data_IF_922615177263
#
_entry.id   IF_922615177263
#
_cell.length_a   1.000
_cell.length_b   1.000
_cell.length_c   1.000
_cell.angle_alpha   90.00
_cell.angle_beta   90.00
_cell.angle_gamma   90.00
#
_symmetry.space_group_name_H-M   'P 1'
#
loop_
_entity.id
_entity.type
_entity.pdbx_description
1 polymer ?
#
# COMPACT_ATOMS: atom_id res chain seq x y z
N UNK A 1 -2.79 27.37 11.00
CA UNK A 1 -3.25 27.55 9.22
C UNK A 1 -3.96 26.76 8.09
N UNK A 2 -2.87 25.47 8.34
CA UNK A 2 -3.21 24.30 7.63
C UNK A 2 -4.34 23.63 7.71
N UNK A 3 -4.53 23.48 8.79
CA UNK A 3 -6.19 22.91 9.16
C UNK A 3 -7.30 23.15 8.81
N UNK A 4 -7.89 24.55 8.40
CA UNK A 4 -8.41 24.93 7.54
C UNK A 4 -8.66 25.37 6.39
N UNK A 5 -7.00 24.80 5.77
CA UNK A 5 -7.69 24.65 4.35
C UNK A 5 -7.69 23.16 4.20
N UNK A 6 -7.46 22.12 4.39
CA UNK A 6 -7.70 20.76 4.92
C UNK A 6 -9.35 20.52 4.74
N UNK A 7 -9.71 21.53 6.03
CA UNK A 7 -11.49 20.93 6.42
C UNK A 7 -12.11 21.87 4.77
N UNK A 8 -11.69 23.04 4.38
CA UNK A 8 -12.46 23.72 3.28
C UNK A 8 -12.12 22.60 1.81
N UNK A 9 -11.32 22.07 1.81
CA UNK A 9 -10.84 21.19 0.85
C UNK A 9 -12.16 19.78 0.66
N UNK A 10 -11.92 19.43 1.92
CA UNK A 10 -12.78 18.51 2.18
C UNK A 10 -14.13 18.68 2.62
N UNK A 11 -14.53 19.85 2.97
CA UNK A 11 -16.08 20.36 2.58
C UNK A 11 -16.10 20.78 0.62
N UNK A 12 -15.40 21.19 0.28
CA UNK A 12 -15.44 21.69 -1.31
C UNK A 12 -15.70 20.14 -1.93
N UNK A 13 -14.47 19.05 -1.58
CA UNK A 13 -15.17 17.90 -2.46
C UNK A 13 -16.42 17.36 -1.51
N UNK A 14 -17.03 17.02 -0.53
CA UNK A 14 -18.00 16.85 -0.27
C UNK A 14 -19.13 17.43 -0.49
N UNK A 15 -19.03 19.34 -0.73
CA UNK A 15 -19.98 20.29 -1.37
C UNK A 15 -20.07 19.18 -2.94
N UNK A 16 -19.21 19.46 -3.43
CA UNK A 16 -18.68 18.63 -4.73
C UNK A 16 -19.50 17.72 -5.55
N UNK A 17 -19.49 16.33 -4.27
CA UNK A 17 -20.46 15.33 -4.15
C UNK A 17 -21.78 15.29 -4.23
N UNK A 18 -22.42 16.68 -3.54
CA UNK A 18 -23.18 16.55 -3.24
C UNK A 18 -24.39 17.17 -4.52
N UNK A 19 -23.47 17.84 -5.25
CA UNK A 19 -23.96 18.38 -6.56
C UNK A 19 -23.86 17.92 -7.77
N UNK A 20 -23.33 16.88 -8.01
CA UNK A 20 -23.09 15.81 -8.45
C UNK A 20 -24.24 14.95 -8.76
N UNK A 21 -25.05 15.47 -9.82
CA UNK A 21 -26.52 14.25 -10.03
C UNK A 21 -26.70 13.35 -9.33
N UNK A 22 -27.51 12.38 -8.53
CA UNK A 22 -27.93 11.50 -8.76
C UNK A 22 -27.42 9.75 -8.66
N UNK A 23 -26.28 9.78 -9.48
CA UNK A 23 -25.41 8.48 -9.54
C UNK A 23 -24.19 8.42 -8.33
N UNK A 24 -24.83 7.76 -6.95
CA UNK A 24 -24.45 7.60 -6.24
C UNK A 24 -22.83 6.84 -6.39
N UNK A 25 -22.18 7.76 -4.68
CA UNK A 25 -21.28 6.63 -4.29
C UNK A 25 -21.53 5.50 -4.80
N UNK A 26 -20.78 4.53 -5.50
CA UNK A 26 -21.01 3.21 -6.00
C UNK A 26 -20.72 2.27 -4.90
N UNK A 27 -19.73 2.65 -3.91
CA UNK A 27 -19.33 1.89 -3.01
C UNK A 27 -18.48 2.47 -1.94
N UNK A 28 -18.51 1.93 -0.44
CA UNK A 28 -17.95 2.27 0.76
C UNK A 28 -17.29 1.54 1.15
N UNK A 29 -16.01 1.70 1.64
CA UNK A 29 -15.47 0.46 2.69
C UNK A 29 -14.52 1.38 3.89
N UNK A 30 -15.11 0.43 5.29
CA UNK A 30 -14.12 1.32 6.34
C UNK A 30 -12.84 0.28 6.85
N UNK A 31 -12.19 0.67 7.43
CA UNK A 31 -10.91 -0.16 8.03
C UNK A 31 -10.69 0.20 9.87
N UNK A 32 -10.31 -0.36 10.59
CA UNK A 32 -9.63 -0.31 11.68
C UNK A 32 -8.09 -1.19 12.13
N UNK A 33 -7.38 -0.80 12.00
CA UNK A 33 -6.41 -1.57 12.80
C UNK A 33 -5.67 -1.21 13.40
N UNK A 34 -5.08 -1.76 14.56
CA UNK A 34 -3.81 -1.32 15.57
C UNK A 34 -2.28 -2.11 15.80
N UNK A 35 -1.57 -2.12 16.12
CA UNK A 35 -0.95 -2.52 16.23
C UNK A 35 0.22 -2.37 17.88
N UNK A 36 0.04 -3.35 18.05
CA UNK A 36 0.41 -3.88 19.95
C UNK A 36 2.39 -4.61 19.55
N UNK A 37 3.02 -4.04 20.12
CA UNK A 37 4.23 -4.41 19.98
C UNK A 37 4.86 -4.61 21.48
N UNK A 38 5.40 -6.10 21.69
CA UNK A 38 5.89 -6.16 22.95
C UNK A 38 7.76 -6.35 22.69
N UNK A 39 7.77 -6.09 23.35
CA UNK A 39 9.55 -5.92 23.77
C UNK A 39 9.67 -5.77 25.11
N UNK A 40 10.49 -4.79 25.73
CA UNK A 40 11.56 -4.66 26.96
C UNK A 40 9.71 -3.94 27.51
N UNK A 41 9.01 -2.56 26.79
CA UNK A 41 7.90 -2.40 27.19
C UNK A 41 6.71 -2.67 26.15
N UNK A 42 5.35 -2.87 26.41
CA UNK A 42 4.26 -2.85 26.01
C UNK A 42 3.61 -1.77 25.27
N UNK A 43 3.65 -1.48 24.15
CA UNK A 43 3.87 -0.22 23.13
C UNK A 43 2.32 -0.68 22.02
N UNK A 44 1.61 0.43 22.00
CA UNK A 44 0.36 0.76 21.04
C UNK A 44 0.58 1.70 20.02
N UNK A 45 0.51 1.27 18.67
CA UNK A 45 0.53 2.20 17.82
C UNK A 45 -0.83 3.10 17.64
N UNK A 46 -1.28 3.91 17.90
CA UNK A 46 -2.23 4.58 16.95
C UNK A 46 -2.82 4.42 16.37
N UNK A 47 -3.88 3.88 16.74
CA UNK A 47 -5.37 3.28 15.79
C UNK A 47 -5.22 3.63 14.40
N UNK A 48 -5.00 2.93 13.53
CA UNK A 48 -5.71 3.52 11.77
C UNK A 48 -6.71 3.42 11.68
N UNK A 49 -8.12 4.27 11.52
CA UNK A 49 -9.24 4.66 11.22
C UNK A 49 -9.49 4.71 9.57
N UNK A 50 -9.67 3.85 8.21
CA UNK A 50 -9.61 4.91 7.69
C UNK A 50 -10.98 4.52 6.97
N UNK A 51 -11.66 5.21 6.07
CA UNK A 51 -12.95 5.20 5.38
C UNK A 51 -12.49 5.73 3.91
N UNK A 52 -13.21 5.03 3.03
CA UNK A 52 -12.70 4.92 1.49
C UNK A 52 -14.30 5.19 0.67
N UNK A 53 -14.19 6.02 0.03
CA UNK A 53 -15.73 5.98 -0.77
C UNK A 53 -15.45 6.32 -2.67
N UNK A 54 -15.86 5.46 -3.26
CA UNK A 54 -15.78 5.39 -4.76
C UNK A 54 -17.01 5.67 -5.60
N UNK A 55 -16.77 6.18 -6.63
CA UNK A 55 -17.72 6.29 -7.76
C UNK A 55 -17.13 6.10 -8.82
N UNK A 56 -18.09 6.07 -10.58
CA UNK A 56 -17.40 6.16 -11.58
C UNK A 56 -16.34 7.49 -11.97
N UNK A 57 -15.28 6.70 -12.01
CA UNK A 57 -14.10 7.69 -12.31
C UNK A 57 -13.53 8.49 -10.81
N UNK A 58 -14.14 8.30 -9.37
CA UNK A 58 -13.18 8.73 -8.36
C UNK A 58 -13.25 8.17 -7.45
N UNK A 59 -12.36 8.63 -6.58
CA UNK A 59 -12.14 8.16 -5.29
C UNK A 59 -11.76 9.11 -3.88
N UNK A 60 -12.37 8.86 -2.87
CA UNK A 60 -11.98 9.57 -1.44
C UNK A 60 -11.29 8.25 -0.69
N UNK A 61 -10.10 8.78 -0.19
CA UNK A 61 -10.06 7.90 0.93
C UNK A 61 -9.34 8.94 2.46
N UNK A 62 -9.89 8.50 3.49
CA UNK A 62 -9.74 9.76 4.35
C UNK A 62 -9.06 8.22 5.57
N UNK A 63 -8.14 8.89 6.28
CA UNK A 63 -7.51 8.26 7.61
C UNK A 63 -7.68 9.41 8.77
N UNK A 64 -8.71 8.91 9.80
CA UNK A 64 -8.91 9.46 11.28
C UNK A 64 -7.66 9.14 11.86
N UNK A 65 -7.36 10.07 12.68
CA UNK A 65 -5.80 10.40 13.42
C UNK A 65 -6.05 11.08 14.68
N UNK A 66 -5.10 11.31 15.10
CA UNK A 66 -5.17 11.98 16.62
C UNK A 66 -5.05 13.35 16.78
N UNK A 67 -5.14 13.74 15.30
CA UNK A 67 -4.75 15.07 14.80
C UNK A 67 -5.98 15.54 14.13
N UNK A 68 -6.99 15.03 13.51
CA UNK A 68 -7.97 14.95 12.98
C UNK A 68 -7.96 14.03 11.58
N UNK A 69 -8.35 14.66 10.60
CA UNK A 69 -9.17 13.58 9.18
C UNK A 69 -7.85 14.27 7.95
N UNK A 70 -6.91 13.27 7.98
CA UNK A 70 -6.13 13.36 6.97
C UNK A 70 -6.52 12.68 5.93
N UNK A 71 -6.70 13.58 4.55
CA UNK A 71 -6.71 12.91 3.51
C UNK A 71 -5.62 12.04 2.65
N UNK A 72 -5.80 10.68 2.52
CA UNK A 72 -5.09 10.31 1.85
C UNK A 72 -4.92 10.28 0.01
N UNK A 73 -6.35 9.81 -0.13
CA UNK A 73 -6.66 9.80 -1.89
C UNK A 73 -7.66 11.03 -1.59
N UNK A 74 -7.69 11.31 -3.04
CA UNK A 74 -8.52 12.00 -3.41
C UNK A 74 -8.71 12.45 -4.83
N UNK A 75 -9.04 11.60 -5.88
CA UNK A 75 -8.78 11.80 -7.64
C UNK A 75 -10.03 11.25 -8.15
N UNK A 76 -9.92 11.91 -9.43
CA UNK A 76 -10.61 11.52 -10.60
C UNK A 76 -9.75 10.87 -11.62
N UNK A 77 -10.43 9.61 -12.03
CA UNK A 77 -9.70 8.84 -13.02
C UNK A 77 -10.56 8.78 -13.98
N UNK A 78 -9.74 8.96 -15.44
CA UNK A 78 -10.48 8.75 -16.68
C UNK A 78 -9.84 7.94 -17.62
N UNK A 79 -10.74 6.92 -17.77
CA UNK A 79 -10.10 5.36 -18.62
C UNK A 79 -10.34 6.01 -19.89
N UNK A 80 -8.82 6.31 -20.84
CA UNK A 80 -9.22 5.92 -22.19
C UNK A 80 -8.49 5.10 -22.85
N UNK A 81 -8.84 4.22 -23.66
CA UNK A 81 -8.85 2.85 -24.30
C UNK A 81 -7.63 2.26 -23.90
N UNK A 82 -6.17 2.96 -23.99
CA UNK A 82 -4.73 2.63 -23.83
C UNK A 82 -4.33 3.01 -22.26
N UNK A 83 -4.53 3.60 -21.51
CA UNK A 83 -4.18 4.73 -21.11
C UNK A 83 -5.08 5.07 -19.87
N UNK A 84 -5.02 5.30 -18.42
CA UNK A 84 -5.72 5.60 -17.70
C UNK A 84 -5.09 6.86 -16.85
N UNK A 85 -5.56 7.62 -16.99
CA UNK A 85 -5.50 9.55 -16.07
C UNK A 85 -6.20 9.63 -15.02
N UNK A 86 -4.88 10.17 -14.35
CA UNK A 86 -5.36 10.14 -12.68
C UNK A 86 -5.32 12.05 -12.27
N UNK A 87 -6.34 12.73 -12.01
CA UNK A 87 -6.37 13.82 -11.49
C UNK A 87 -6.40 14.06 -10.19
N UNK A 88 -5.66 14.37 -9.19
CA UNK A 88 -5.56 15.21 -7.51
C UNK A 88 -4.52 14.21 -6.66
N UNK A 89 -5.07 14.21 -5.44
CA UNK A 89 -4.42 13.52 -4.79
C UNK A 89 -4.15 12.06 -4.70
N UNK A 90 -2.89 11.36 -5.02
CA UNK A 90 -3.05 10.15 -5.21
C UNK A 90 -1.94 9.29 -4.74
N UNK A 91 -1.45 8.34 -4.92
CA UNK A 91 -0.46 7.54 -4.25
C UNK A 91 0.81 7.40 -6.08
N UNK A 92 1.91 7.63 -4.92
CA UNK A 92 3.03 7.62 -6.34
C UNK A 92 3.56 6.18 -6.52
N UNK A 93 3.14 6.02 -7.93
CA UNK A 93 3.66 4.84 -8.50
C UNK A 93 5.26 4.13 -8.33
N UNK A 94 5.91 3.82 -6.93
CA UNK A 94 7.21 3.20 -6.69
C UNK A 94 7.45 2.46 -5.69
N UNK A 95 7.78 1.45 -6.33
CA UNK A 95 7.97 0.28 -5.82
C UNK A 95 6.97 -0.92 -5.47
N UNK A 96 7.19 -1.47 -4.39
CA UNK A 96 5.97 -2.15 -4.29
C UNK A 96 5.14 -1.73 -3.12
N UNK A 97 5.50 -0.65 -2.52
CA UNK A 97 4.36 0.53 -1.99
C UNK A 97 2.64 0.59 -2.76
N UNK A 98 3.28 0.67 -3.68
CA UNK A 98 1.91 0.94 -4.89
C UNK A 98 0.98 -0.19 -4.92
N UNK A 99 1.54 -1.66 -4.26
CA UNK A 99 0.50 -2.54 -4.26
C UNK A 99 0.02 -3.00 -3.08
N UNK A 100 -0.08 -2.04 -1.82
CA UNK A 100 -1.26 -2.31 -0.60
C UNK A 100 -1.59 -0.97 -0.05
N UNK A 101 -2.72 -0.24 -0.10
CA UNK A 101 -3.03 1.04 0.50
C UNK A 101 -3.19 0.82 1.73
N UNK A 102 -3.45 0.11 2.55
CA UNK A 102 -4.21 -0.52 4.24
C UNK A 102 -3.53 -1.27 4.77
N UNK A 103 -3.61 -1.00 5.86
CA UNK A 103 -3.09 -2.60 6.66
C UNK A 103 -3.51 -3.58 6.76
N UNK A 104 -4.58 -3.57 6.23
CA UNK A 104 -5.20 -5.06 6.06
C UNK A 104 -4.77 -5.65 4.85
N UNK A 105 -4.92 -4.96 3.52
CA UNK A 105 -4.08 -5.64 2.25
C UNK A 105 -2.80 -5.56 2.55
N UNK A 106 -2.29 -5.19 3.54
CA UNK A 106 -0.54 -5.95 3.42
C UNK A 106 -0.40 -7.02 4.40
N UNK A 107 -0.09 -7.89 3.96
CA UNK A 107 -0.09 -9.09 3.94
C UNK A 107 1.18 -9.23 5.36
N UNK A 108 1.52 -8.37 5.57
CA UNK A 108 2.94 -8.15 6.98
C UNK A 108 2.31 -6.90 7.72
N UNK A 109 2.75 -6.90 8.81
CA UNK A 109 3.01 -5.57 9.95
C UNK A 109 4.10 -4.93 9.37
N UNK A 110 5.28 -5.03 8.76
CA UNK A 110 6.35 -4.48 8.36
C UNK A 110 6.06 -4.02 7.57
N UNK A 111 6.33 -2.22 6.47
CA UNK A 111 5.97 -2.06 4.94
C UNK A 111 7.79 -2.31 4.41
N UNK A 112 6.99 -2.19 3.24
CA UNK A 112 8.22 -2.05 2.37
C UNK A 112 8.82 -0.47 1.84
N UNK A 113 9.51 0.44 1.69
CA UNK A 113 9.81 1.79 1.42
C UNK A 113 8.67 2.58 1.75
N UNK A 114 9.23 3.74 1.76
CA UNK A 114 8.17 5.03 2.22
C UNK A 114 6.99 4.79 1.10
N UNK A 115 5.76 4.69 1.58
CA UNK A 115 4.47 5.06 0.95
C UNK A 115 4.62 6.70 0.58
N UNK A 116 4.11 7.09 -0.64
CA UNK A 116 4.32 8.58 -0.52
C UNK A 116 2.83 9.24 -0.98
N UNK A 117 2.21 9.76 -0.96
CA UNK A 117 0.89 10.43 -1.77
C UNK A 117 1.27 12.01 -1.92
N UNK A 118 0.70 12.11 -2.99
CA UNK A 118 1.13 13.71 -3.98
C UNK A 118 0.02 13.84 -4.43
N UNK A 119 -0.07 15.48 -4.56
CA UNK A 119 -1.15 16.43 -5.60
C UNK A 119 -0.75 16.37 -6.99
N UNK A 120 -1.35 15.45 -8.09
CA UNK A 120 -0.71 16.05 -9.61
C UNK A 120 -1.31 15.24 -10.48
N UNK A 121 -0.62 14.71 -11.69
CA UNK A 121 -1.31 14.53 -12.80
C UNK A 121 -0.70 12.93 -12.69
N UNK A 122 -1.60 11.73 -12.71
CA UNK A 122 -0.69 10.54 -12.77
C UNK A 122 -1.16 10.07 -14.32
N UNK A 123 -0.09 8.89 -15.28
CA UNK A 123 -1.17 8.37 -16.14
C UNK A 123 -0.41 6.54 -15.98
N UNK A 124 -1.34 6.12 -16.38
CA UNK A 124 -0.39 4.45 -16.64
C UNK A 124 -1.25 4.18 -17.58
N UNK A 125 -0.43 2.96 -18.27
CA UNK A 125 -0.87 2.36 -19.37
C UNK A 125 -0.41 0.72 -19.41
N UNK A 126 -1.17 -0.59 -19.58
CA UNK A 126 -0.92 -1.59 -19.26
C UNK A 126 -0.95 -2.35 -20.87
N UNK A 127 -0.22 -3.20 -21.38
CA UNK A 127 -0.45 -3.85 -22.63
C UNK A 127 0.53 -4.90 -22.52
N UNK A 128 -0.16 -6.15 -22.61
CA UNK A 128 0.66 -7.94 -23.15
C UNK A 128 1.91 -7.79 -21.90
N UNK A 129 1.19 -7.46 -20.49
CA UNK A 129 2.12 -7.97 -19.48
C UNK A 129 3.17 -6.63 -18.98
N UNK A 130 3.43 -5.47 -20.20
CA UNK A 130 4.24 -4.37 -20.11
C UNK A 130 3.39 -3.33 -19.45
N UNK A 131 3.70 -2.89 -18.47
CA UNK A 131 2.91 -1.47 -17.39
C UNK A 131 3.99 -0.42 -17.50
N UNK A 132 3.38 0.67 -18.06
CA UNK A 132 3.97 1.95 -17.75
C UNK A 132 3.28 2.92 -16.85
N UNK A 133 3.78 3.25 -15.62
CA UNK A 133 3.22 4.19 -14.54
C UNK A 133 4.14 5.80 -14.88
N UNK A 134 3.79 6.77 -14.89
CA UNK A 134 4.12 8.39 -14.60
C UNK A 134 3.04 8.98 -13.47
N UNK A 135 3.71 9.72 -13.03
CA UNK A 135 3.25 11.06 -11.86
C UNK A 135 4.23 11.79 -11.84
N UNK A 136 3.01 13.38 -12.24
CA UNK A 136 3.76 15.05 -11.80
C UNK A 136 2.87 15.29 -11.04
N UNK A 137 3.57 16.00 -9.92
CA UNK A 137 3.11 16.58 -8.74
C UNK A 137 3.24 18.16 -8.75
N UNK A 138 3.18 18.71 -7.73
CA UNK A 138 3.39 20.15 -6.97
C UNK A 138 4.54 19.84 -6.69
N UNK A 139 5.41 20.84 -6.71
CA UNK A 139 6.82 21.20 -6.53
C UNK A 139 7.84 20.11 -6.96
N UNK A 140 7.55 20.20 -8.08
CA UNK A 140 8.22 19.25 -9.15
C UNK A 140 8.36 17.82 -8.65
N UNK A 141 7.66 17.32 -7.75
CA UNK A 141 7.85 15.41 -7.61
C UNK A 141 7.51 15.08 -8.95
N UNK A 142 8.12 14.38 -9.02
CA UNK A 142 7.87 13.27 -10.53
C UNK A 142 7.83 11.93 -9.82
N UNK A 143 7.49 10.61 -10.63
CA UNK A 143 7.50 8.77 -10.26
C UNK A 143 7.24 8.67 -11.34
N UNK A 144 8.16 7.61 -12.00
CA UNK A 144 8.21 6.64 -13.29
C UNK A 144 8.33 5.35 -12.82
N UNK A 145 7.28 4.49 -13.30
CA UNK A 145 7.40 2.92 -13.10
C UNK A 145 7.22 2.43 -14.07
N UNK A 146 8.49 1.43 -14.50
CA UNK A 146 8.11 0.57 -15.46
C UNK A 146 7.89 -1.11 -14.84
N UNK A 147 7.07 -2.25 -15.64
CA UNK A 147 6.60 -3.37 -15.28
C UNK A 147 6.77 -4.25 -16.21
N UNK A 148 6.63 -5.58 -15.64
CA UNK A 148 6.24 -6.58 -16.59
C UNK A 148 5.94 -7.79 -15.81
N UNK A 149 4.48 -8.12 -16.45
CA UNK A 149 3.90 -9.24 -15.92
C UNK A 149 3.81 -10.24 -16.70
N UNK A 150 4.43 -11.15 -16.11
CA UNK A 150 3.75 -12.89 -16.55
C UNK A 150 3.48 -13.85 -15.85
N UNK A 151 2.36 -14.42 -15.54
CA UNK A 151 1.79 -15.83 -15.11
C UNK A 151 1.54 -15.73 -13.88
N UNK A 152 1.29 -14.50 -13.24
CA UNK A 152 1.16 -14.12 -12.07
C UNK A 152 2.10 -13.36 -11.42
N UNK A 153 3.35 -13.23 -11.65
CA UNK A 153 4.89 -12.96 -11.09
C UNK A 153 4.53 -10.91 -12.18
N UNK A 154 4.84 -10.18 -11.35
CA UNK A 154 5.43 -8.20 -11.74
C UNK A 154 7.01 -8.39 -11.17
N UNK A 155 7.86 -8.03 -12.55
CA UNK A 155 8.86 -7.52 -12.14
C UNK A 155 9.12 -5.63 -12.60
N UNK A 156 9.53 -4.51 -11.76
CA UNK A 156 9.64 -3.11 -12.04
C UNK A 156 10.33 -2.31 -11.82
N UNK A 157 11.13 -1.24 -12.42
CA UNK A 157 12.25 -0.36 -11.66
C UNK A 157 11.27 0.72 -11.86
N UNK A 158 11.24 1.33 -10.47
CA UNK A 158 10.91 2.34 -10.15
C UNK A 158 12.25 3.94 -10.24
N UNK A 159 11.58 4.96 -10.53
CA UNK A 159 12.81 6.49 -10.35
C UNK A 159 11.90 7.46 -9.75
N UNK A 160 11.89 8.46 -9.06
CA UNK A 160 11.27 9.32 -8.66
C UNK A 160 12.40 10.42 -8.11
N UNK A 161 11.90 11.79 -8.25
CA UNK A 161 12.84 13.38 -8.22
C UNK A 161 13.72 13.29 -7.04
N UNK A 162 13.58 12.43 -6.12
CA UNK A 162 15.15 12.63 -5.09
C UNK A 162 15.88 11.38 -5.55
N UNK A 163 16.08 11.05 -6.77
CA UNK A 163 16.97 10.03 -8.06
C UNK A 163 17.09 8.82 -7.06
N UNK A 164 15.74 7.99 -6.29
CA UNK A 164 15.82 6.92 -5.75
C UNK A 164 15.52 6.20 -6.77
N UNK A 165 15.78 4.93 -6.72
CA UNK A 165 15.95 3.74 -7.77
C UNK A 165 15.46 2.72 -7.27
N UNK A 166 13.97 2.35 -7.24
CA UNK A 166 13.90 0.61 -7.17
C UNK A 166 13.71 -0.44 -8.06
N UNK A 167 14.26 -1.78 -7.54
CA UNK A 167 13.39 -3.12 -8.20
C UNK A 167 12.63 -3.71 -7.72
N UNK A 168 12.16 -4.07 -7.68
CA UNK A 168 10.66 -4.35 -7.00
C UNK A 168 9.94 -6.00 -7.95
N UNK A 169 10.10 -6.92 -7.44
CA UNK A 169 9.68 -8.03 -7.87
C UNK A 169 8.63 -8.71 -7.13
N UNK A 170 7.10 -9.01 -7.49
CA UNK A 170 6.31 -9.91 -6.93
C UNK A 170 5.55 -11.01 -7.75
N UNK A 171 5.13 -12.29 -6.76
CA UNK A 171 4.74 -13.00 -7.68
C UNK A 171 3.73 -13.78 -6.48
N UNK A 172 3.10 -14.72 -6.98
CA UNK A 172 2.67 -15.97 -5.90
C UNK A 172 1.89 -17.18 -6.90
N UNK A 173 2.72 -18.30 -6.24
CA UNK A 173 2.27 -19.38 -6.64
C UNK A 173 0.89 -19.85 -6.03
N UNK A 174 0.10 -20.72 -7.13
CA UNK A 174 -1.09 -21.42 -6.32
C UNK A 174 -1.54 -22.92 -6.75
N UNK A 175 -1.42 -23.64 -5.68
CA UNK A 175 -2.01 -24.78 -6.10
C UNK A 175 -2.89 -25.67 -5.28
N UNK A 176 -4.15 -26.25 -5.57
CA UNK A 176 -4.96 -26.81 -4.81
C UNK A 176 -4.59 -27.65 -3.60
N UNK A 177 -3.75 -28.50 -3.82
CA UNK A 177 -3.63 -29.38 -2.54
C UNK A 177 -2.19 -28.73 -1.47
N UNK A 178 -1.60 -27.67 -1.69
CA UNK A 178 -0.70 -27.43 -0.89
C UNK A 178 -0.92 -25.86 -0.68
N UNK A 179 -1.86 -25.12 -0.81
CA UNK A 179 -2.36 -23.63 -0.83
C UNK A 179 -1.23 -22.89 -1.88
N UNK A 180 -0.87 -21.73 -1.26
CA UNK A 180 -0.28 -20.54 -2.24
C UNK A 180 1.01 -20.24 -1.54
N UNK A 181 1.87 -19.88 -2.09
CA UNK A 181 2.89 -18.94 -1.83
C UNK A 181 2.96 -17.65 -2.82
N UNK A 182 2.74 -16.87 -1.78
CA UNK A 182 3.45 -14.95 -2.30
C UNK A 182 4.55 -14.43 -2.07
N UNK A 183 5.15 -14.22 -3.21
CA UNK A 183 6.58 -13.40 -2.20
C UNK A 183 6.78 -11.79 -3.23
N UNK A 184 7.72 -11.26 -2.28
CA UNK A 184 7.72 -9.73 -2.33
C UNK A 184 9.04 -9.18 -2.26
N UNK A 185 9.78 -8.48 -3.27
CA UNK A 185 11.32 -8.29 -3.05
C UNK A 185 11.63 -6.75 -3.71
N UNK A 186 11.88 -5.86 -2.99
CA UNK A 186 12.59 -4.63 -3.26
C UNK A 186 13.95 -4.73 -2.85
N UNK A 187 14.83 -4.37 -4.02
CA UNK A 187 16.18 -3.53 -3.93
C UNK A 187 16.67 -2.14 -4.57
N UNK A 188 17.18 -1.57 -3.50
CA UNK A 188 17.59 -0.61 -4.07
C UNK A 188 18.81 -0.63 -5.04
N UNK A 189 18.31 0.52 -5.95
CA UNK A 189 19.92 0.83 -7.08
C UNK A 189 20.19 2.36 -6.80
N UNK A 190 19.82 2.97 -5.74
CA UNK A 190 20.16 4.62 -5.78
C UNK A 190 21.46 4.26 -5.23
N UNK A 191 22.01 5.75 -5.92
CA UNK A 191 23.98 5.53 -5.10
C UNK A 191 23.94 5.93 -3.73
N UNK A 192 23.13 6.65 -3.51
CA UNK A 192 23.33 6.69 -1.55
C UNK A 192 23.12 5.53 -0.45
N UNK A 193 21.81 4.88 -1.30
CA UNK A 193 21.13 3.38 -0.28
C UNK A 193 21.83 2.25 -1.04
N UNK A 194 22.68 2.22 -2.29
CA UNK A 194 22.57 1.00 -3.01
C UNK A 194 23.14 -0.20 -2.06
N UNK A 195 21.89 -1.07 -2.27
CA UNK A 195 22.71 -2.95 -1.79
C UNK A 195 21.32 -2.86 -0.30
N UNK A 196 20.51 -1.43 -0.22
CA UNK A 196 19.64 -2.07 0.38
C UNK A 196 18.48 -2.82 0.28
N UNK A 197 18.12 -3.97 1.01
CA UNK A 197 17.11 -4.93 -0.07
C UNK A 197 15.89 -5.01 1.34
N UNK A 198 14.79 -5.73 0.89
CA UNK A 198 13.47 -6.14 1.61
C UNK A 198 13.05 -7.01 0.77
N UNK A 199 12.73 -8.10 1.50
CA UNK A 199 11.95 -9.47 1.13
C UNK A 199 11.13 -9.61 1.93
N UNK A 200 9.90 -10.12 1.61
CA UNK A 200 9.04 -10.87 2.53
C UNK A 200 8.28 -12.00 1.21
N UNK A 201 7.87 -13.20 1.91
CA UNK A 201 7.48 -14.45 1.89
C UNK A 201 6.00 -14.90 2.86
N UNK A 202 4.78 -15.25 1.83
CA UNK A 202 3.66 -15.53 2.52
C UNK A 202 3.16 -16.62 2.25
N UNK A 203 3.10 -17.97 3.36
CA UNK A 203 2.41 -18.95 2.60
C UNK A 203 1.57 -19.21 3.64
N UNK A 204 0.42 -19.78 2.76
CA UNK A 204 -0.74 -20.30 3.05
C UNK A 204 -1.38 -21.24 2.61
N UNK A 205 -1.56 -22.32 3.40
CA UNK A 205 -1.08 -23.86 3.06
C UNK A 205 -3.10 -24.10 3.09
N UNK A 206 -2.91 -25.15 2.18
CA UNK A 206 -4.52 -25.21 1.58
C UNK A 206 -5.61 -26.05 2.75
N UNK A 207 -4.62 -26.79 3.62
CA UNK A 207 -5.41 -27.86 4.78
C UNK A 207 -5.49 -26.70 5.93
N UNK A 208 -4.92 -25.28 5.55
CA UNK A 208 -5.50 -24.75 7.48
C UNK A 208 -6.50 -23.19 6.53
N UNK A 209 -7.87 -23.48 6.77
CA UNK A 209 -8.53 -22.09 6.39
C UNK A 209 -8.66 -20.93 7.15
N UNK A 210 -7.57 -19.62 6.17
CA UNK A 210 -6.96 -18.37 6.95
C UNK A 210 -5.84 -18.54 7.45
N UNK A 211 -5.15 -19.61 7.92
CA UNK A 211 -4.06 -19.59 8.58
C UNK A 211 -2.91 -19.38 7.59
N UNK A 212 -2.22 -18.26 7.60
CA UNK A 212 -0.75 -17.92 7.10
C UNK A 212 0.86 -17.74 7.66
N UNK A 213 2.11 -18.50 7.25
CA UNK A 213 2.76 -18.50 7.52
C UNK A 213 3.89 -16.87 6.88
N UNK A 214 4.76 -16.37 7.63
CA UNK A 214 5.57 -15.12 6.64
C UNK A 214 6.54 -15.35 7.27
N UNK A 215 7.55 -14.92 6.37
CA UNK A 215 8.89 -14.84 6.73
C UNK A 215 9.34 -13.81 5.70
N UNK A 216 10.86 -12.82 6.78
CA UNK A 216 11.03 -11.85 6.11
C UNK A 216 12.55 -11.35 6.28
N UNK A 217 13.23 -10.69 5.25
CA UNK A 217 14.64 -10.39 5.17
C UNK A 217 14.75 -8.92 4.98
N UNK A 218 15.54 -8.39 5.69
CA UNK A 218 15.67 -6.90 5.05
C UNK A 218 16.84 -6.53 5.78
N UNK A 219 18.13 -5.76 4.58
CA UNK A 219 19.13 -5.15 4.90
C UNK A 219 19.13 -3.73 4.65
N UNK A 220 19.73 -2.76 5.57
CA UNK A 220 19.71 -1.39 5.37
C UNK A 220 21.12 -0.98 6.03
N UNK A 221 21.91 -0.96 4.98
CA UNK A 221 23.49 -0.22 5.64
C UNK A 221 23.90 -1.62 5.81
N UNK A 222 24.38 -1.61 6.97
CA UNK A 222 24.89 -2.65 7.70
C UNK A 222 24.18 -3.48 8.50
N UNK A 223 22.85 -3.01 8.91
CA UNK A 223 22.18 -3.79 9.36
C UNK A 223 21.38 -4.44 8.58
N UNK A 224 21.07 -5.98 9.50
CA UNK A 224 20.60 -7.01 8.85
C UNK A 224 19.55 -7.36 9.91
N UNK A 225 18.10 -7.46 9.53
CA UNK A 225 16.77 -7.88 9.81
C UNK A 225 16.39 -9.00 9.55
N UNK A 226 15.94 -10.63 10.19
CA UNK A 226 15.04 -11.91 10.07
C UNK A 226 13.80 -11.79 10.54
N UNK A 227 12.71 -11.67 10.07
CA UNK A 227 11.23 -11.59 10.58
C UNK A 227 10.52 -12.88 10.11
N UNK A 228 9.77 -13.50 11.84
CA UNK A 228 8.66 -14.60 10.89
C UNK A 228 7.39 -14.32 11.44
N UNK A 229 6.52 -14.90 11.26
CA UNK A 229 5.30 -14.26 11.37
C UNK A 229 4.22 -15.07 11.15
N UNK A 230 3.15 -15.31 11.60
CA UNK A 230 1.70 -15.97 11.51
C UNK A 230 0.57 -14.78 11.37
N UNK A 231 -0.39 -15.01 10.67
CA UNK A 231 -1.31 -14.57 10.13
C UNK A 231 -2.75 -15.65 10.64
N UNK A 232 -4.05 -14.83 10.88
CA UNK A 232 -5.25 -15.44 11.10
C UNK A 232 -6.39 -14.42 10.29
N UNK A 233 -6.77 -15.20 9.11
CA UNK A 233 -8.08 -14.15 8.49
C UNK A 233 -9.39 -15.15 8.71
N UNK A 234 -10.25 -14.84 9.03
CA UNK A 234 -11.39 -14.99 9.56
C UNK A 234 -12.85 -13.63 9.22
N UNK A 235 -13.25 -14.05 8.11
CA UNK A 235 -14.41 -13.22 7.80
C UNK A 235 -13.86 -11.39 7.55
N UNK A 236 -14.02 -10.64 7.84
CA UNK A 236 -13.41 -9.22 7.90
C UNK A 236 -12.50 -9.04 8.71
N UNK A 237 -12.04 -9.56 9.48
CA UNK A 237 -11.06 -9.79 10.61
C UNK A 237 -10.07 -10.28 10.09
N UNK A 238 -8.35 -9.90 10.96
CA UNK A 238 -7.36 -9.74 10.26
C UNK A 238 -6.76 -10.15 11.52
N UNK A 239 -5.40 -10.71 12.02
CA UNK A 239 -4.50 -11.11 13.28
C UNK A 239 -2.96 -11.51 12.49
N UNK A 240 -2.68 -10.61 12.50
CA UNK A 240 -1.26 -10.77 12.04
C UNK A 240 -0.06 -10.70 13.10
N UNK A 241 1.32 -11.23 12.98
CA UNK A 241 1.74 -11.81 15.00
C UNK A 241 3.23 -11.44 13.50
N UNK A 242 4.14 -10.40 14.00
CA UNK A 242 5.62 -10.77 13.50
C UNK A 242 6.54 -10.64 14.71
N UNK A 243 7.67 -11.38 14.29
CA UNK A 243 8.77 -11.93 15.65
C UNK A 243 10.18 -11.22 14.93
N UNK A 244 10.50 -10.05 15.33
CA UNK A 244 11.65 -9.17 14.90
C UNK A 244 13.06 -10.07 15.34
N UNK A 245 14.33 -10.08 14.77
CA UNK A 245 15.39 -10.56 15.68
C UNK A 245 15.45 -10.30 16.71
N UNK A 246 15.32 -8.94 17.14
CA UNK A 246 15.28 -8.28 18.34
C UNK A 246 14.63 -9.13 19.35
N UNK A 247 13.40 -10.15 19.25
CA UNK A 247 13.06 -10.25 19.99
C UNK A 247 11.70 -9.76 20.19
N UNK A 248 11.79 -8.61 19.44
CA UNK A 248 10.11 -7.75 19.44
C UNK A 248 8.99 -8.76 18.40
N UNK A 249 7.62 -8.70 19.44
CA UNK A 249 6.77 -9.52 18.90
C UNK A 249 5.69 -8.20 18.75
N UNK A 250 5.41 -8.34 17.39
CA UNK A 250 4.55 -7.24 17.10
C UNK A 250 3.18 -8.08 16.54
N UNK A 251 1.71 -7.12 17.40
CA UNK A 251 0.63 -8.07 16.76
C UNK A 251 -0.09 -7.11 15.83
N UNK A 252 -0.93 -6.97 14.69
CA UNK A 252 -1.49 -6.72 14.17
C UNK A 252 -2.88 -6.67 14.32
N UNK A 253 -4.13 -6.42 14.72
CA UNK A 253 -5.24 -6.69 14.65
C UNK A 253 -6.33 -5.61 13.40
N UNK A 254 -6.52 -6.00 12.61
CA UNK A 254 -7.22 -5.61 11.62
C UNK A 254 -8.84 -5.89 11.74
N UNK A 255 -9.97 -5.15 10.74
CA UNK A 255 -11.25 -5.57 10.81
C UNK A 255 -11.68 -4.55 9.64
N UNK A 256 -12.23 -4.74 8.14
CA UNK A 256 -13.25 -4.07 7.38
C UNK A 256 -14.50 -4.31 7.47
N UNK A 257 -15.35 -3.39 7.18
CA UNK A 257 -16.74 -2.78 7.14
C UNK A 257 -17.07 -2.45 5.61
#
# INVERSE_FOLDING_TARGET
>A
MNTLKSILTAIFFLGGIVFAQEEAVSSWSGEFSTDITFGDTVSFTSPYTGLSFSGEGWTLTSQLSDGGVNVEEAFYNVDAKFTSVTFGQQRIPFGLSNAWHRPSGNPFVSEPSSQAYAVGLGASTEFAGVGIAGFYGNEQSYSARFSYGILGHTAGVSINSDEARLLDCSGAFSHDSFGSIASYFEYDLSEETSGDLWYRAVVSPSFTKGLTALIGYSSVGDETETMYGVGYHYGNSDIRSELSADGDVTVRVSYTF
#
